data_IF_543264727293
#
_entry.id   IF_543264727293
#
_cell.length_a   1.000
_cell.length_b   1.000
_cell.length_c   1.000
_cell.angle_alpha   90.00
_cell.angle_beta   90.00
_cell.angle_gamma   90.00
#
_symmetry.space_group_name_H-M   'P 1'
#
loop_
_entity.id
_entity.type
_entity.pdbx_description
1 polymer ?
#
# COMPACT_ATOMS: atom_id res chain seq x y z
N UNK A 1 -5.75 7.49 0.48
CA UNK A 1 -6.20 6.15 1.22
C UNK A 1 -5.80 5.05 0.41
N UNK A 2 -5.38 4.13 1.25
CA UNK A 2 -4.92 2.59 1.13
C UNK A 2 -4.91 1.99 2.20
N UNK A 3 -5.73 0.26 2.33
CA UNK A 3 -5.48 -0.44 3.20
C UNK A 3 -5.30 -2.01 2.84
N UNK A 4 -4.72 -2.48 3.24
CA UNK A 4 -4.50 -3.80 2.97
C UNK A 4 -6.32 -4.57 3.27
N UNK A 5 -6.13 -5.42 2.19
CA UNK A 5 -8.01 -6.47 2.34
C UNK A 5 -7.55 -7.73 2.45
N UNK A 6 -8.49 -8.46 3.01
CA UNK A 6 -8.43 -10.23 3.43
C UNK A 6 -7.95 -10.51 1.94
N UNK A 7 -7.52 -11.71 1.60
CA UNK A 7 -7.40 -12.71 0.79
C UNK A 7 -9.04 -13.29 0.08
N UNK A 8 -8.84 -12.57 -1.41
CA UNK A 8 -10.02 -12.41 -2.27
C UNK A 8 -10.55 -11.34 -2.75
N UNK A 9 -10.26 -10.68 -1.79
CA UNK A 9 -11.27 -9.15 -2.00
C UNK A 9 -10.31 -8.41 -3.54
N UNK A 10 -9.13 -8.99 -3.75
CA UNK A 10 -9.40 -8.42 -5.22
C UNK A 10 -8.68 -6.63 -4.77
N UNK A 11 -8.58 -6.21 -6.32
CA UNK A 11 -8.11 -4.62 -6.55
C UNK A 11 -9.11 -3.77 -6.61
N UNK A 12 -9.61 -3.43 -5.26
CA UNK A 12 -11.08 -2.43 -5.51
C UNK A 12 -10.05 -0.70 -5.16
N UNK A 13 -9.56 -0.29 -6.36
CA UNK A 13 -9.41 1.17 -6.72
C UNK A 13 -9.70 1.90 -7.65
N UNK A 14 -9.41 2.61 -8.00
CA UNK A 14 -9.72 4.04 -9.14
C UNK A 14 -8.30 3.96 -10.11
N UNK A 15 -9.19 3.51 -11.09
CA UNK A 15 -7.84 3.56 -12.61
C UNK A 15 -6.48 3.28 -12.93
N UNK A 16 -6.15 5.05 -12.02
CA UNK A 16 -5.07 5.10 -12.36
C UNK A 16 -4.14 4.46 -11.18
N UNK A 17 -4.81 4.03 -9.74
CA UNK A 17 -4.30 3.61 -8.57
C UNK A 17 -4.34 2.06 -9.28
N UNK A 18 -5.22 0.97 -9.44
CA UNK A 18 -5.60 0.39 -9.99
C UNK A 18 -4.10 -0.14 -10.83
N UNK A 19 -3.67 0.44 -12.28
CA UNK A 19 -2.71 0.45 -13.06
C UNK A 19 -1.32 0.22 -12.57
N UNK A 20 -1.67 0.63 -11.49
CA UNK A 20 -0.18 0.55 -10.31
C UNK A 20 0.17 -0.34 -9.71
N UNK A 21 -1.09 -0.68 -9.04
CA UNK A 21 -1.40 -2.14 -8.00
C UNK A 21 -0.75 -3.60 -9.07
N UNK A 22 -1.55 -3.55 -9.91
CA UNK A 22 -1.52 -4.28 -11.10
C UNK A 22 -0.09 -4.99 -11.12
N UNK A 23 0.78 -3.81 -11.60
CA UNK A 23 2.08 -3.67 -11.98
C UNK A 23 3.04 -4.21 -11.10
N UNK A 24 2.57 -3.93 -9.72
CA UNK A 24 3.38 -3.94 -8.39
C UNK A 24 3.63 -5.14 -7.83
N UNK A 25 2.52 -6.15 -8.54
CA UNK A 25 2.01 -6.85 -7.82
C UNK A 25 1.14 -7.36 -6.57
N UNK A 26 0.74 -6.36 -6.32
CA UNK A 26 -0.79 -6.25 -5.16
C UNK A 26 -1.92 -7.05 -5.63
N UNK A 27 -2.31 -8.16 -4.82
CA UNK A 27 -3.89 -8.67 -5.39
C UNK A 27 -4.66 -7.82 -4.57
N UNK A 28 -4.99 -7.46 -3.39
CA UNK A 28 -5.65 -7.76 -2.26
C UNK A 28 -5.35 -5.96 -1.62
N UNK A 29 -6.30 -5.59 -1.78
CA UNK A 29 -5.85 -4.02 -1.37
C UNK A 29 -7.30 -3.10 -1.63
N UNK A 30 -7.96 -2.21 -0.43
CA UNK A 30 -8.93 -1.45 -0.66
C UNK A 30 -8.18 0.12 -0.89
N UNK A 31 -8.70 1.33 -2.20
CA UNK A 31 -7.60 2.00 -2.24
C UNK A 31 -9.32 3.10 -2.65
N UNK A 32 -8.72 4.55 -1.86
CA UNK A 32 -9.61 5.36 -2.61
C UNK A 32 -8.74 6.92 -2.31
N UNK A 33 -8.73 7.62 -3.63
CA UNK A 33 -8.60 8.96 -4.33
C UNK A 33 -9.67 10.10 -3.18
N UNK A 34 -8.48 10.50 -2.03
CA UNK A 34 -9.18 11.72 -1.89
C UNK A 34 -9.29 13.18 -2.21
N UNK A 35 -10.11 13.93 -2.67
CA UNK A 35 -9.50 15.16 -3.21
C UNK A 35 -9.12 15.19 -5.14
N UNK A 36 -8.19 15.54 -5.33
CA UNK A 36 -8.12 16.09 -6.61
C UNK A 36 -7.76 14.46 -7.51
N UNK A 37 -8.45 13.83 -8.85
CA UNK A 37 -8.55 12.84 -9.66
C UNK A 37 -7.91 12.82 -10.78
N UNK A 38 -6.72 13.86 -10.35
CA UNK A 38 -5.67 14.12 -12.09
C UNK A 38 -4.93 12.73 -12.03
N UNK A 39 -4.79 11.79 -13.01
CA UNK A 39 -4.04 10.64 -13.34
C UNK A 39 -2.85 10.47 -13.09
N UNK A 40 -2.15 11.89 -13.09
CA UNK A 40 -0.25 12.01 -13.64
C UNK A 40 -0.33 12.58 -11.53
N UNK A 41 -1.10 13.04 -10.75
CA UNK A 41 -0.99 13.25 -9.39
C UNK A 41 -1.30 12.13 -8.60
N UNK A 42 -2.62 11.19 -8.78
CA UNK A 42 -3.02 10.14 -8.07
C UNK A 42 -1.84 8.66 -8.14
N UNK A 43 -1.17 8.63 -9.60
CA UNK A 43 0.06 7.56 -9.56
C UNK A 43 1.22 8.31 -9.05
N UNK A 44 1.43 9.58 -8.64
CA UNK A 44 2.65 10.00 -7.91
C UNK A 44 2.10 9.80 -6.40
N UNK A 45 0.80 9.97 -6.64
CA UNK A 45 0.61 9.88 -4.88
C UNK A 45 0.58 8.40 -4.36
N UNK A 46 0.42 7.59 -5.14
CA UNK A 46 0.40 6.26 -5.08
C UNK A 46 1.72 5.72 -4.40
N UNK A 47 2.58 5.86 -5.90
CA UNK A 47 3.98 5.65 -5.53
C UNK A 47 4.83 6.08 -4.56
N UNK A 48 4.07 7.07 -3.93
CA UNK A 48 4.84 7.66 -2.89
C UNK A 48 4.07 7.28 -1.30
N UNK A 49 2.94 6.91 -1.67
CA UNK A 49 2.54 6.56 -0.54
C UNK A 49 3.42 4.57 -0.23
N UNK A 50 3.45 3.76 -1.75
CA UNK A 50 3.83 2.45 -1.70
C UNK A 50 5.44 2.66 -0.55
N UNK A 51 6.18 3.80 -0.90
CA UNK A 51 7.64 3.90 -0.70
C UNK A 51 7.77 4.77 0.77
N UNK A 52 6.86 4.79 1.32
CA UNK A 52 6.91 5.24 2.83
C UNK A 52 6.07 3.85 3.74
N UNK A 53 5.74 2.54 2.55
CA UNK A 53 5.31 1.59 3.62
C UNK A 53 6.55 1.02 4.28
N UNK A 54 6.97 0.43 5.56
CA UNK A 54 7.35 0.03 6.69
C UNK A 54 7.32 -1.73 7.12
N UNK A 55 8.23 -2.58 6.31
CA UNK A 55 8.14 -4.02 5.96
C UNK A 55 8.16 -4.11 8.11
N UNK A 56 7.27 -5.59 8.82
CA UNK A 56 7.75 -5.63 10.02
C UNK A 56 9.34 -5.92 10.25
N UNK A 57 9.79 -6.62 9.58
CA UNK A 57 11.54 -6.62 9.71
C UNK A 57 12.43 -5.70 9.83
N UNK A 58 11.93 -4.56 9.00
CA UNK A 58 12.72 -3.19 8.83
C UNK A 58 12.48 -2.76 10.66
N UNK A 59 11.06 -2.52 10.54
CA UNK A 59 10.72 -1.80 12.19
C UNK A 59 11.38 -2.44 13.12
N UNK A 60 11.20 -3.67 13.18
CA UNK A 60 12.20 -4.75 14.43
C UNK A 60 13.51 -4.22 14.51
N UNK A 61 14.36 -4.26 13.18
CA UNK A 61 15.65 -4.01 13.44
C UNK A 61 16.36 -2.81 13.77
N UNK A 62 15.20 -1.73 13.24
CA UNK A 62 14.80 -0.46 13.58
C UNK A 62 14.82 -0.09 15.29
N UNK A 63 14.51 -0.99 15.81
CA UNK A 63 13.99 -0.56 17.10
C UNK A 63 14.21 -1.94 17.91
N UNK A 64 15.34 -2.28 17.69
CA UNK A 64 16.05 -3.58 18.06
C UNK A 64 15.67 -4.40 18.95
N UNK A 65 14.50 -4.48 18.29
CA UNK A 65 13.60 -6.02 18.76
C UNK A 65 13.19 -7.33 17.99
N UNK A 66 12.79 -8.56 18.11
CA UNK A 66 12.48 -9.45 17.72
C UNK A 66 11.04 -8.93 16.57
N UNK A 67 11.10 -9.55 15.86
CA UNK A 67 9.54 -9.55 14.48
C UNK A 67 8.49 -10.22 15.06
N UNK A 68 8.92 -10.94 15.81
CA UNK A 68 7.61 -11.79 17.02
C UNK A 68 7.13 -10.47 18.35
N UNK A 69 8.07 -9.70 18.99
CA UNK A 69 7.65 -8.37 19.45
C UNK A 69 7.09 -6.98 19.04
N UNK A 70 7.34 -7.41 17.67
CA UNK A 70 6.26 -6.27 16.69
C UNK A 70 5.30 -6.65 16.25
N UNK A 71 4.74 -8.20 16.11
CA UNK A 71 3.48 -8.82 15.80
C UNK A 71 3.08 -8.82 17.00
N UNK A 72 3.33 -9.75 17.32
CA UNK A 72 2.43 -10.24 18.82
C UNK A 72 2.06 -8.73 19.66
#
# INVERSE_FOLDING_TARGET
>A
FMQPASEGTGIIAGGAMRAVFEVVGVRDVLAKCIGSRNPINVVRATIGGLAKMSSPDYVAAKRSKTVEEIMG
#
